data_IF_651740019055
#
_entry.id   IF_651740019055
#
_cell.length_a   1.000
_cell.length_b   1.000
_cell.length_c   1.000
_cell.angle_alpha   90.00
_cell.angle_beta   90.00
_cell.angle_gamma   90.00
#
_symmetry.space_group_name_H-M   'P 1'
#
loop_
_entity.id
_entity.type
_entity.pdbx_description
1 polymer ?
#
# COMPACT_ATOMS: atom_id res chain seq x y z
N UNK A 1 -22.77 56.50 9.30
CA UNK A 1 -22.50 56.57 7.31
C UNK A 1 -20.63 55.90 7.69
N UNK A 2 -20.72 55.09 7.84
CA UNK A 2 -19.52 53.81 7.73
C UNK A 2 -19.45 53.63 6.20
N UNK A 3 -18.03 53.59 5.79
CA UNK A 3 -17.57 53.40 4.65
C UNK A 3 -16.41 52.33 4.70
N UNK A 4 -16.74 51.30 5.00
CA UNK A 4 -15.74 49.95 4.59
C UNK A 4 -14.83 49.89 4.14
N UNK A 5 -13.62 50.25 3.54
CA UNK A 5 -13.19 49.60 2.28
C UNK A 5 -12.28 48.37 3.06
N UNK A 6 -13.06 47.33 2.64
CA UNK A 6 -12.03 45.82 2.48
C UNK A 6 -11.34 45.71 1.27
N UNK A 7 -10.00 45.78 1.33
CA UNK A 7 -9.22 45.32 0.59
C UNK A 7 -8.67 44.16 0.94
N UNK A 8 -9.53 43.29 -0.27
CA UNK A 8 -8.92 41.84 -0.13
C UNK A 8 -7.38 41.40 -0.56
N UNK A 9 -6.75 40.70 0.27
CA UNK A 9 -5.38 40.54 0.03
C UNK A 9 -4.81 39.57 -1.09
N UNK A 10 -4.70 39.87 -2.08
CA UNK A 10 -3.67 39.32 -3.45
C UNK A 10 -2.66 37.93 -2.52
N UNK A 11 -2.65 37.61 -1.83
CA UNK A 11 -1.94 36.65 -1.45
C UNK A 11 -2.05 35.62 -1.60
N UNK A 12 -3.31 34.73 -2.10
CA UNK A 12 -3.60 33.57 -2.56
C UNK A 12 -3.12 33.11 -3.65
N UNK A 13 -2.50 33.93 -4.53
CA UNK A 13 -2.18 33.49 -5.71
C UNK A 13 -0.70 33.27 -6.09
N UNK A 14 -0.24 33.43 -4.86
CA UNK A 14 1.58 33.55 -4.34
C UNK A 14 2.17 32.08 -4.50
N UNK A 15 1.12 30.90 -3.32
CA UNK A 15 1.55 29.68 -3.46
C UNK A 15 1.82 28.44 -4.79
N UNK A 16 0.36 28.79 -5.31
CA UNK A 16 0.12 27.64 -6.16
C UNK A 16 0.87 28.19 -7.76
N UNK A 17 1.09 29.54 -7.70
CA UNK A 17 1.98 29.95 -8.85
C UNK A 17 3.39 29.09 -8.63
N UNK A 18 3.73 28.81 -7.37
CA UNK A 18 4.84 28.40 -7.48
C UNK A 18 5.77 26.76 -7.59
N UNK A 19 4.16 26.03 -7.55
CA UNK A 19 4.60 24.41 -7.68
C UNK A 19 4.60 24.78 -9.27
N UNK A 20 3.64 25.19 -9.77
CA UNK A 20 3.44 25.22 -11.54
C UNK A 20 4.46 26.59 -11.87
N UNK A 21 4.99 27.34 -11.31
CA UNK A 21 6.44 27.65 -11.18
C UNK A 21 7.82 27.05 -11.41
N UNK A 22 7.63 25.64 -10.41
CA UNK A 22 8.98 25.00 -10.73
C UNK A 22 8.87 23.84 -11.66
N UNK A 23 7.64 23.27 -11.80
CA UNK A 23 7.50 22.28 -13.46
C UNK A 23 7.24 23.11 -14.81
N UNK A 24 6.67 24.17 -14.58
CA UNK A 24 7.34 24.71 -16.30
C UNK A 24 8.40 25.90 -15.85
N UNK A 25 9.25 25.93 -14.98
CA UNK A 25 10.55 26.01 -15.04
C UNK A 25 11.79 25.61 -16.25
N UNK A 26 10.96 24.15 -16.42
CA UNK A 26 11.87 23.21 -17.55
C UNK A 26 11.04 23.52 -18.61
N UNK A 27 10.27 23.75 -19.49
CA UNK A 27 9.79 24.29 -20.63
C UNK A 27 9.83 25.15 -21.10
N UNK A 28 10.50 26.08 -22.17
CA UNK A 28 11.33 26.76 -22.70
C UNK A 28 9.58 27.37 -23.70
N UNK A 29 9.50 28.71 -23.62
CA UNK A 29 8.87 29.39 -24.35
C UNK A 29 8.87 29.02 -25.97
N UNK A 30 7.56 29.06 -26.34
CA UNK A 30 7.53 29.07 -27.71
C UNK A 30 6.52 28.33 -28.90
N UNK A 31 5.97 28.81 -29.69
CA UNK A 31 5.25 27.90 -30.57
C UNK A 31 5.43 26.50 -30.21
N UNK A 32 4.17 26.14 -29.80
CA UNK A 32 4.24 24.64 -29.57
C UNK A 32 4.38 23.98 -31.10
N UNK A 33 5.49 22.94 -31.35
CA UNK A 33 5.99 22.38 -32.53
C UNK A 33 5.29 21.19 -32.75
N UNK A 34 4.05 20.39 -31.59
CA UNK A 34 3.79 19.17 -31.47
C UNK A 34 2.56 19.61 -29.96
N UNK A 35 1.65 19.07 -30.19
CA UNK A 35 0.44 19.04 -28.96
C UNK A 35 0.50 17.64 -28.50
N UNK A 36 0.22 17.81 -27.59
CA UNK A 36 -0.25 16.40 -26.95
C UNK A 36 -1.75 15.96 -26.67
N UNK A 37 -2.30 14.92 -26.06
CA UNK A 37 -3.88 14.00 -25.81
C UNK A 37 -3.41 13.96 -24.20
N UNK A 38 -3.85 14.67 -23.52
CA UNK A 38 -4.02 14.41 -21.96
C UNK A 38 -5.21 13.56 -21.29
N UNK A 39 -4.69 12.57 -21.19
CA UNK A 39 -6.12 11.83 -20.93
C UNK A 39 -5.84 12.03 -19.31
N UNK A 40 -7.20 12.60 -18.36
CA UNK A 40 -6.87 12.48 -17.08
C UNK A 40 -7.02 11.27 -15.93
N UNK A 41 -7.78 10.45 -16.96
CA UNK A 41 -8.03 9.07 -16.04
C UNK A 41 -6.48 8.42 -15.67
N UNK A 42 -5.91 8.21 -17.18
CA UNK A 42 -4.87 7.46 -17.79
C UNK A 42 -3.41 7.99 -18.12
N UNK A 43 -3.36 9.20 -17.80
CA UNK A 43 -1.68 9.95 -18.46
C UNK A 43 -0.81 9.02 -18.85
N UNK A 44 -0.35 9.40 -20.14
CA UNK A 44 1.10 8.80 -20.36
C UNK A 44 2.00 9.37 -19.39
N UNK A 45 2.79 8.85 -18.53
CA UNK A 45 3.59 9.39 -17.55
C UNK A 45 4.86 9.65 -17.92
N UNK A 46 4.96 9.08 -19.41
CA UNK A 46 6.37 9.78 -20.20
C UNK A 46 6.27 10.83 -21.03
N UNK A 47 5.41 11.94 -20.78
CA UNK A 47 4.96 12.53 -21.53
C UNK A 47 4.43 13.82 -21.24
N UNK A 48 4.10 13.54 -19.67
CA UNK A 48 3.72 14.61 -18.67
C UNK A 48 4.60 14.16 -17.30
N UNK A 49 4.83 15.76 -16.77
CA UNK A 49 5.26 16.20 -15.72
C UNK A 49 3.52 16.40 -14.72
N UNK A 50 3.58 15.07 -13.42
CA UNK A 50 2.93 14.75 -12.64
C UNK A 50 3.39 15.29 -11.45
N UNK A 51 2.58 16.44 -11.11
CA UNK A 51 2.70 17.00 -9.66
C UNK A 51 1.42 16.67 -8.86
N UNK A 52 1.55 15.85 -7.34
CA UNK A 52 0.12 15.49 -6.57
C UNK A 52 0.29 16.07 -5.52
N UNK A 53 -0.65 16.91 -5.19
CA UNK A 53 -1.59 16.99 -3.88
C UNK A 53 -2.67 16.59 -3.26
N UNK A 54 -2.53 15.98 -2.09
CA UNK A 54 -3.56 15.62 -1.06
C UNK A 54 -3.84 16.17 0.05
N UNK A 55 -5.19 16.29 -0.23
CA UNK A 55 -5.57 17.15 1.13
C UNK A 55 -7.19 16.83 1.55
N UNK A 56 -6.89 15.69 2.79
CA UNK A 56 -8.51 14.79 2.82
C UNK A 56 -9.20 14.13 1.91
N UNK A 57 -9.68 14.05 1.20
CA UNK A 57 -10.52 13.31 0.41
C UNK A 57 -10.49 14.17 -0.72
N UNK A 58 -9.95 15.54 -0.93
CA UNK A 58 -9.17 15.79 -2.26
C UNK A 58 -7.63 16.00 -2.51
N UNK A 59 -7.70 15.13 -3.39
CA UNK A 59 -6.76 14.80 -4.68
C UNK A 59 -6.72 15.79 -5.68
N UNK A 60 -5.55 17.15 -6.04
CA UNK A 60 -5.17 17.81 -6.81
C UNK A 60 -4.28 17.28 -7.80
N UNK A 61 -3.96 16.78 -8.97
CA UNK A 61 -2.82 16.20 -10.06
C UNK A 61 -2.72 17.22 -10.96
N UNK A 62 -1.79 18.24 -10.71
CA UNK A 62 -1.45 18.81 -11.70
C UNK A 62 -0.40 18.54 -12.90
N UNK A 63 -0.97 18.83 -13.73
CA UNK A 63 -0.18 17.93 -15.38
C UNK A 63 0.58 19.15 -16.08
N UNK A 64 1.96 19.00 -16.62
CA UNK A 64 2.72 19.93 -17.81
C UNK A 64 3.23 19.13 -18.73
N UNK A 65 3.07 19.71 -20.18
CA UNK A 65 3.29 18.29 -21.26
C UNK A 65 5.16 18.47 -20.84
N UNK A 66 5.52 17.39 -21.00
CA UNK A 66 7.51 17.50 -20.75
C UNK A 66 7.92 18.19 -22.41
N UNK A 67 9.15 18.43 -22.15
CA UNK A 67 10.34 18.75 -23.17
C UNK A 67 9.80 19.35 -24.15
N UNK A 68 8.65 20.65 -23.66
CA UNK A 68 8.64 21.83 -24.51
C UNK A 68 6.94 22.18 -25.48
N UNK A 69 6.66 20.71 -25.41
CA UNK A 69 5.52 20.42 -26.07
C UNK A 69 4.17 21.46 -25.17
N UNK A 70 2.95 21.18 -25.82
CA UNK A 70 1.64 21.91 -25.32
C UNK A 70 0.46 20.68 -25.26
N UNK A 71 -0.08 20.96 -24.27
CA UNK A 71 -1.02 19.99 -24.28
C UNK A 71 -2.12 20.79 -25.37
N UNK A 72 -2.88 19.90 -26.15
CA UNK A 72 -3.29 20.23 -27.19
C UNK A 72 -5.07 19.76 -26.86
N UNK A 73 -5.48 18.68 -26.47
CA UNK A 73 -6.57 18.16 -25.85
C UNK A 73 -6.44 17.69 -24.90
N UNK A 74 -7.83 17.36 -23.85
CA UNK A 74 -7.54 17.43 -22.31
C UNK A 74 -9.02 16.08 -22.75
N UNK A 75 -8.82 14.73 -22.00
CA UNK A 75 -10.16 13.86 -22.15
C UNK A 75 -9.77 13.61 -20.70
N UNK A 76 -11.34 13.06 -20.34
CA UNK A 76 -11.45 11.83 -18.94
C UNK A 76 -12.26 11.23 -19.43
N UNK A 77 -12.16 9.54 -19.37
CA UNK A 77 -13.07 8.83 -19.95
C UNK A 77 -13.34 8.83 -21.23
N UNK A 78 -12.83 9.20 -22.79
CA UNK A 78 -13.15 9.57 -23.36
C UNK A 78 -13.85 10.72 -23.93
N UNK A 79 -14.16 11.34 -23.37
CA UNK A 79 -14.63 12.84 -23.08
C UNK A 79 -14.22 13.73 -23.61
N UNK A 80 -14.28 14.49 -24.60
CA UNK A 80 -13.54 15.82 -24.35
C UNK A 80 -13.83 16.90 -23.23
N UNK A 81 -12.76 17.18 -22.64
CA UNK A 81 -12.96 18.46 -21.41
C UNK A 81 -12.54 19.71 -22.27
N UNK A 82 -11.50 19.89 -22.75
CA UNK A 82 -10.89 21.01 -23.20
C UNK A 82 -10.10 20.87 -24.21
N UNK A 83 -10.61 21.64 -25.47
CA UNK A 83 -9.09 21.92 -26.77
C UNK A 83 -8.83 22.86 -27.59
N UNK A 84 -7.39 22.82 -27.54
CA UNK A 84 -6.93 23.95 -28.21
C UNK A 84 -7.29 24.60 -29.21
N UNK A 85 -7.38 25.96 -29.05
CA UNK A 85 -7.50 26.83 -30.74
C UNK A 85 -6.08 26.53 -31.59
N UNK A 86 -6.41 26.79 -32.89
CA UNK A 86 -5.18 26.55 -32.88
C UNK A 86 -3.88 27.58 -32.95
N UNK A 87 -2.66 26.52 -32.60
CA UNK A 87 -1.52 26.99 -32.52
C UNK A 87 -1.16 27.53 -30.68
N UNK A 88 -1.93 27.31 -29.89
CA UNK A 88 -1.79 27.81 -28.71
C UNK A 88 -1.98 26.68 -27.39
N UNK A 89 -1.62 25.41 -27.10
CA UNK A 89 -1.50 24.66 -26.32
C UNK A 89 -1.73 25.20 -25.22
N UNK A 90 -2.22 24.08 -23.91
CA UNK A 90 -2.28 24.35 -22.48
C UNK A 90 -0.86 24.45 -22.16
N UNK A 91 -0.32 24.96 -20.80
CA UNK A 91 0.75 25.06 -20.05
C UNK A 91 1.00 24.10 -19.17
N UNK A 92 -0.37 24.22 -18.35
CA UNK A 92 -0.87 23.04 -17.48
C UNK A 92 -2.55 22.89 -17.39
N UNK A 93 -1.82 21.30 -16.70
CA UNK A 93 -4.11 21.37 -16.14
C UNK A 93 -4.25 20.47 -14.61
N UNK A 94 -4.95 21.52 -14.03
CA UNK A 94 -5.54 20.94 -12.84
C UNK A 94 -6.18 20.48 -12.84
N UNK A 95 -6.27 19.23 -12.17
CA UNK A 95 -7.47 18.43 -11.91
C UNK A 95 -7.84 17.74 -10.36
N UNK A 96 -9.04 18.10 -10.13
CA UNK A 96 -9.68 17.89 -8.67
C UNK A 96 -10.16 16.61 -8.91
N UNK A 97 -9.99 15.67 -7.84
CA UNK A 97 -10.88 14.92 -7.38
C UNK A 97 -11.31 14.90 -6.28
N UNK A 98 -12.58 14.39 -6.21
CA UNK A 98 -12.72 14.22 -4.44
C UNK A 98 -13.33 12.52 -4.45
N UNK A 99 -12.64 12.19 -3.31
CA UNK A 99 -12.96 10.73 -2.95
C UNK A 99 -12.81 9.73 -4.50
N UNK A 100 -11.63 9.81 -5.24
CA UNK A 100 -11.37 9.14 -6.39
C UNK A 100 -12.21 10.03 -7.62
N UNK A 101 -13.76 10.29 -7.10
CA UNK A 101 -14.63 10.74 -8.32
C UNK A 101 -13.73 12.55 -9.21
N UNK A 102 -14.01 12.19 -10.53
CA UNK A 102 -13.28 13.77 -11.05
C UNK A 102 -14.70 14.61 -10.72
N UNK A 103 -14.25 15.84 -9.97
CA UNK A 103 -14.83 17.18 -10.32
C UNK A 103 -14.91 18.25 -10.89
N UNK A 104 -13.51 18.97 -10.80
CA UNK A 104 -13.15 19.86 -11.41
C UNK A 104 -11.75 20.06 -12.30
N UNK A 105 -11.57 20.63 -13.42
CA UNK A 105 -10.64 20.88 -14.21
C UNK A 105 -10.10 21.86 -14.48
N UNK A 106 -8.80 22.67 -14.28
CA UNK A 106 -8.23 24.27 -14.55
C UNK A 106 -7.75 24.33 -16.13
N UNK A 107 -7.77 24.82 -16.92
CA UNK A 107 -6.87 24.67 -18.07
C UNK A 107 -5.99 25.80 -17.69
N UNK A 108 -4.56 26.03 -17.83
CA UNK A 108 -3.48 27.37 -18.31
C UNK A 108 -3.08 27.46 -19.57
N UNK A 109 -3.20 28.25 -20.30
CA UNK A 109 -2.90 28.55 -21.52
C UNK A 109 -2.21 29.63 -21.68
N UNK A 110 -1.98 30.16 -22.43
CA UNK A 110 -1.34 31.88 -22.96
C UNK A 110 0.69 31.67 -22.04
N UNK A 111 0.91 33.42 -21.95
CA UNK A 111 2.42 33.48 -21.65
C UNK A 111 2.87 32.94 -19.67
N UNK A 112 2.99 33.17 -19.24
CA UNK A 112 3.44 33.04 -17.81
C UNK A 112 3.02 34.62 -17.05
N UNK A 113 3.71 35.31 -18.15
CA UNK A 113 2.75 36.62 -17.62
C UNK A 113 1.58 37.21 -17.62
N UNK A 114 0.57 36.81 -18.47
CA UNK A 114 -0.78 36.96 -19.18
C UNK A 114 -1.37 35.61 -19.26
N UNK A 115 -1.30 34.63 -18.45
CA UNK A 115 -2.05 33.36 -18.75
C UNK A 115 -4.00 33.41 -18.56
N UNK A 116 -4.48 32.43 -19.44
CA UNK A 116 -5.84 32.32 -19.30
C UNK A 116 -6.17 30.89 -19.08
N UNK A 117 -7.44 31.62 -18.23
CA UNK A 117 -7.65 30.17 -17.24
C UNK A 117 -9.19 29.81 -18.24
N UNK A 118 -8.80 28.43 -18.30
CA UNK A 118 -10.54 27.96 -18.19
C UNK A 118 -10.67 26.86 -16.99
N UNK A 119 -12.34 26.35 -16.76
CA UNK A 119 -12.69 26.25 -15.93
C UNK A 119 -13.66 25.50 -15.86
N UNK A 120 -13.53 23.90 -15.76
CA UNK A 120 -14.63 22.64 -16.24
C UNK A 120 -15.14 22.14 -14.95
N UNK A 121 -16.06 22.02 -14.59
CA UNK A 121 -17.05 21.31 -13.80
C UNK A 121 -17.64 19.98 -14.11
N UNK A 122 -17.30 19.04 -13.69
CA UNK A 122 -18.15 17.55 -13.79
C UNK A 122 -19.52 17.44 -13.14
N UNK A 123 -20.71 17.76 -14.35
CA UNK A 123 -21.94 17.88 -13.59
C UNK A 123 -22.33 16.30 -14.54
N UNK A 124 -23.06 15.38 -13.46
CA UNK A 124 -23.04 14.38 -13.73
C UNK A 124 -22.61 13.34 -14.82
N UNK A 125 -22.84 13.52 -16.27
CA UNK A 125 -22.27 13.14 -17.21
C UNK A 125 -21.32 13.84 -18.37
N UNK A 126 -21.36 15.39 -18.12
CA UNK A 126 -20.58 15.62 -19.05
C UNK A 126 -19.55 16.98 -17.92
N UNK A 127 -18.35 17.18 -18.99
CA UNK A 127 -17.87 18.10 -18.39
C UNK A 127 -18.43 20.21 -18.88
N UNK A 128 -18.50 20.57 -18.11
CA UNK A 128 -19.03 22.04 -18.56
C UNK A 128 -18.22 23.00 -18.21
N UNK A 129 -17.93 23.80 -19.31
CA UNK A 129 -17.32 25.27 -19.18
C UNK A 129 -17.85 25.97 -18.11
N UNK A 130 -17.41 26.86 -16.59
CA UNK A 130 -17.94 27.54 -16.03
C UNK A 130 -17.23 28.55 -16.20
N UNK A 131 -17.85 29.89 -15.09
CA UNK A 131 -16.94 30.70 -14.56
C UNK A 131 -15.68 30.81 -13.60
N UNK A 132 -14.76 31.30 -13.60
CA UNK A 132 -13.85 31.63 -12.33
C UNK A 132 -14.68 31.32 -11.38
N UNK A 133 -16.04 32.63 -10.84
CA UNK A 133 -16.39 32.46 -9.93
C UNK A 133 -17.41 30.98 -9.36
N UNK A 134 -17.57 30.71 -10.46
CA UNK A 134 -18.25 29.39 -9.79
C UNK A 134 -17.19 28.10 -9.45
N UNK A 135 -16.49 28.27 -10.51
CA UNK A 135 -15.20 27.02 -10.04
C UNK A 135 -14.73 27.47 -8.60
N UNK A 136 -14.40 28.64 -8.35
CA UNK A 136 -13.57 29.15 -7.12
C UNK A 136 -15.08 28.43 -6.18
N UNK A 137 -16.02 29.12 -5.99
CA UNK A 137 -16.97 28.46 -5.60
C UNK A 137 -16.56 27.11 -4.86
N UNK A 138 -17.16 26.09 -6.38
CA UNK A 138 -17.48 24.71 -6.31
C UNK A 138 -15.75 24.21 -5.27
N UNK A 139 -14.77 24.93 -5.87
CA UNK A 139 -13.23 24.31 -5.55
C UNK A 139 -13.59 24.84 -3.43
N UNK A 140 -13.67 25.48 -3.01
CA UNK A 140 -14.15 25.83 -1.58
C UNK A 140 -15.13 24.61 -1.25
N UNK A 141 -16.11 24.31 -2.10
CA UNK A 141 -17.25 23.38 -1.35
C UNK A 141 -16.55 22.16 -1.39
N UNK A 142 -15.77 21.74 -2.40
CA UNK A 142 -14.82 20.57 -2.23
C UNK A 142 -14.33 20.16 -0.86
N UNK A 143 -13.68 21.06 -0.42
CA UNK A 143 -12.89 21.44 1.00
C UNK A 143 -13.71 21.39 1.79
N UNK A 144 -15.07 21.94 1.97
CA UNK A 144 -15.52 22.21 2.96
C UNK A 144 -17.11 21.72 3.20
N UNK A 145 -17.50 20.50 2.38
CA UNK A 145 -18.46 19.64 2.34
C UNK A 145 -18.49 18.80 3.87
N UNK A 146 -19.56 19.03 4.47
CA UNK A 146 -19.71 18.15 5.58
C UNK A 146 -19.62 16.67 5.11
N UNK A 147 -18.71 15.95 6.39
CA UNK A 147 -18.68 14.74 6.25
C UNK A 147 -19.75 14.21 7.56
N UNK A 148 -20.75 12.91 6.98
CA UNK A 148 -21.33 12.56 7.92
C UNK A 148 -20.61 11.67 8.77
N UNK A 149 -20.93 11.55 10.07
CA UNK A 149 -20.49 11.17 11.23
C UNK A 149 -21.45 9.71 11.23
N UNK A 150 -20.70 8.26 11.37
CA UNK A 150 -20.94 7.08 11.38
C UNK A 150 -20.44 6.73 13.14
N UNK A 151 -21.59 5.76 13.53
CA UNK A 151 -21.62 4.90 14.70
C UNK A 151 -20.92 3.80 13.96
N UNK A 152 -20.59 2.85 14.55
CA UNK A 152 -20.60 1.68 14.13
C UNK A 152 -20.04 0.74 15.18
N UNK A 153 -20.30 -1.08 14.95
CA UNK A 153 -20.06 -1.86 15.89
C UNK A 153 -18.90 -2.71 15.07
N UNK A 154 -18.02 -2.74 16.45
CA UNK A 154 -16.78 -3.69 15.95
C UNK A 154 -16.99 -5.12 15.81
N UNK A 155 -18.06 -5.77 16.34
CA UNK A 155 -18.59 -7.20 16.70
C UNK A 155 -19.16 -7.77 15.25
N UNK A 156 -19.86 -6.44 14.57
CA UNK A 156 -20.48 -6.82 13.05
C UNK A 156 -19.89 -6.07 12.13
N UNK A 157 -18.88 -5.41 11.94
CA UNK A 157 -17.76 -4.14 11.23
C UNK A 157 -17.97 -5.13 9.91
N UNK A 158 -17.92 -6.64 9.22
CA UNK A 158 -17.54 -7.04 8.56
C UNK A 158 -18.78 -7.02 7.56
N UNK A 159 -19.88 -6.96 8.03
CA UNK A 159 -20.93 -6.86 7.58
C UNK A 159 -21.68 -5.36 7.05
N UNK A 160 -21.21 -4.35 7.95
CA UNK A 160 -21.22 -2.87 8.03
C UNK A 160 -20.22 -2.20 6.66
N UNK A 161 -19.00 -2.21 6.63
CA UNK A 161 -17.78 -1.55 5.79
C UNK A 161 -17.16 -3.05 5.22
N UNK A 162 -16.88 -2.59 4.24
CA UNK A 162 -15.73 -3.45 3.42
C UNK A 162 -14.33 -3.62 4.17
N UNK A 163 -13.56 -4.53 4.49
CA UNK A 163 -12.68 -4.85 4.93
C UNK A 163 -11.20 -3.99 3.42
N UNK A 164 -10.63 -2.63 4.12
CA UNK A 164 -9.73 -2.10 3.00
C UNK A 164 -8.34 -2.87 3.31
N UNK A 165 -7.91 -3.74 4.19
CA UNK A 165 -6.66 -4.92 4.09
C UNK A 165 -6.97 -5.71 5.00
N UNK A 166 -6.39 -6.91 4.87
CA UNK A 166 -6.37 -8.38 5.94
C UNK A 166 -5.17 -8.94 6.19
N UNK A 167 -4.47 -9.57 7.17
CA UNK A 167 -3.51 -10.32 7.14
C UNK A 167 -3.51 -11.03 8.68
N UNK A 168 -3.67 -11.98 8.28
CA UNK A 168 -3.49 -13.51 8.75
C UNK A 168 -2.39 -14.28 9.58
N UNK A 169 -2.05 -14.22 10.64
CA UNK A 169 -0.54 -14.80 11.09
C UNK A 169 -0.87 -15.83 12.32
N UNK A 170 -0.97 -16.95 11.96
CA UNK A 170 -1.50 -18.09 12.73
C UNK A 170 -3.02 -17.53 13.38
N UNK A 171 -2.79 -17.50 14.98
CA UNK A 171 -3.71 -16.94 15.63
C UNK A 171 -4.66 -15.45 15.62
N UNK A 172 -3.43 -14.60 15.09
CA UNK A 172 -3.33 -13.20 15.15
C UNK A 172 -4.18 -13.02 13.35
N UNK A 173 -5.06 -12.11 14.08
CA UNK A 173 -5.89 -11.55 12.80
C UNK A 173 -6.08 -9.87 12.92
N UNK A 174 -5.56 -9.42 11.46
CA UNK A 174 -5.49 -8.25 11.89
C UNK A 174 -6.55 -7.77 10.42
N UNK A 175 -7.02 -6.46 10.34
CA UNK A 175 -8.12 -6.15 9.72
C UNK A 175 -8.24 -4.12 9.50
N UNK A 176 -8.10 -3.76 8.24
CA UNK A 176 -8.14 -1.95 8.38
C UNK A 176 -9.45 -2.05 8.01
N UNK A 177 -10.39 -0.92 8.27
CA UNK A 177 -11.84 -0.70 8.04
C UNK A 177 -11.54 1.27 7.59
N UNK A 178 -11.90 1.84 6.57
CA UNK A 178 -11.90 2.50 6.33
C UNK A 178 -13.55 3.17 5.79
N UNK A 179 -14.04 4.63 6.39
CA UNK A 179 -15.07 4.76 6.34
C UNK A 179 -15.56 5.01 4.98
N UNK A 180 -16.99 5.26 4.37
CA UNK A 180 -17.15 5.06 2.98
C UNK A 180 -16.87 6.76 2.90
N UNK A 181 -17.36 6.51 1.42
CA UNK A 181 -16.91 7.86 0.67
C UNK A 181 -18.05 9.38 1.26
N UNK A 182 -17.46 10.16 1.62
CA UNK A 182 -18.18 11.17 2.35
C UNK A 182 -18.55 10.91 4.05
N UNK A 183 -17.70 9.66 4.69
CA UNK A 183 -17.92 9.28 6.25
C UNK A 183 -16.81 9.95 6.85
N UNK A 184 -17.39 9.84 8.27
CA UNK A 184 -15.75 9.54 9.04
C UNK A 184 -16.64 8.75 10.36
N UNK A 185 -15.79 8.17 10.97
CA UNK A 185 -16.07 6.72 12.46
C UNK A 185 -16.44 7.98 12.97
N UNK A 186 -17.92 8.39 14.37
CA UNK A 186 -17.77 9.01 14.87
C UNK A 186 -17.85 8.44 16.09
N UNK A 187 -18.43 7.12 16.75
CA UNK A 187 -18.68 6.61 17.72
C UNK A 187 -18.48 4.99 17.34
N UNK A 188 -17.31 3.99 18.04
CA UNK A 188 -17.33 2.72 18.02
C UNK A 188 -17.89 1.81 19.25
N UNK A 189 -18.33 1.16 19.16
CA UNK A 189 -19.37 0.31 19.97
C UNK A 189 -18.39 -1.11 19.92
N UNK A 190 -18.55 -1.77 20.75
CA UNK A 190 -18.28 -3.67 20.70
C UNK A 190 -19.69 -4.22 21.06
N UNK A 191 -20.42 -4.56 20.35
CA UNK A 191 -22.13 -5.37 20.54
C UNK A 191 -22.93 -4.00 21.57
N UNK A 192 -23.24 -4.22 22.42
CA UNK A 192 -23.45 -3.35 23.54
C UNK A 192 -22.59 -1.84 24.23
N UNK A 193 -21.31 -2.34 24.13
CA UNK A 193 -20.17 -1.47 25.37
C UNK A 193 -19.77 -0.72 24.45
N UNK A 194 -19.90 0.58 24.84
CA UNK A 194 -19.22 1.99 24.11
C UNK A 194 -17.95 1.81 23.72
N UNK A 195 -17.09 1.84 23.52
CA UNK A 195 -15.91 1.60 23.15
C UNK A 195 -14.65 3.33 22.78
N UNK A 196 -15.28 3.72 22.21
CA UNK A 196 -14.46 4.93 21.59
C UNK A 196 -15.93 6.19 21.26
N UNK A 197 -15.54 7.08 21.30
CA UNK A 197 -16.24 8.36 20.51
C UNK A 197 -15.62 9.90 20.20
N UNK A 198 -15.49 10.43 19.71
CA UNK A 198 -15.41 11.74 19.18
C UNK A 198 -15.39 13.21 20.10
N UNK A 199 -15.03 12.92 21.18
CA UNK A 199 -15.01 13.73 22.63
C UNK A 199 -14.67 14.93 22.44
N UNK A 200 -15.11 15.92 21.74
CA UNK A 200 -15.23 17.09 21.08
C UNK A 200 -13.88 17.66 20.20
N UNK A 201 -14.08 18.57 19.91
CA UNK A 201 -12.58 18.72 18.66
C UNK A 201 -12.64 18.45 17.21
N UNK A 202 -12.74 18.57 16.53
CA UNK A 202 -12.71 17.74 14.95
C UNK A 202 -11.68 16.81 14.49
N UNK A 203 -11.69 16.02 14.95
CA UNK A 203 -11.31 14.39 14.94
C UNK A 203 -11.82 13.51 14.13
N UNK A 204 -11.55 14.11 13.17
CA UNK A 204 -11.95 12.80 11.71
C UNK A 204 -11.46 11.49 12.30
N UNK A 205 -12.09 10.00 12.30
CA UNK A 205 -11.50 8.72 12.51
C UNK A 205 -11.33 8.83 10.73
N UNK A 206 -10.09 8.28 10.50
CA UNK A 206 -10.43 8.07 9.10
C UNK A 206 -9.90 6.57 8.94
N UNK A 207 -9.11 6.02 9.54
CA UNK A 207 -9.13 4.48 9.58
C UNK A 207 -9.16 3.85 11.15
N UNK A 208 -9.54 2.64 10.65
CA UNK A 208 -9.40 1.70 12.28
C UNK A 208 -8.80 0.44 11.81
N UNK A 209 -8.17 0.09 12.78
CA UNK A 209 -7.61 -1.18 13.02
C UNK A 209 -7.74 -1.66 13.80
N UNK A 210 -8.18 -3.18 13.83
CA UNK A 210 -8.81 -4.43 14.29
C UNK A 210 -7.61 -5.14 14.28
N UNK A 211 -6.92 -5.43 15.73
CA UNK A 211 -6.82 -6.94 16.16
C UNK A 211 -6.99 -7.65 17.06
N UNK A 212 -7.57 -8.97 16.04
CA UNK A 212 -7.99 -9.93 16.96
C UNK A 212 -7.24 -11.83 17.75
N UNK A 213 -7.35 -12.27 17.92
CA UNK A 213 -6.68 -13.43 18.50
C UNK A 213 -7.48 -14.13 18.95
N UNK A 214 -7.39 -15.78 18.66
CA UNK A 214 -8.26 -16.72 18.23
C UNK A 214 -9.96 -15.84 18.10
N UNK A 215 -9.88 -15.10 16.93
CA UNK A 215 -11.07 -14.96 16.72
C UNK A 215 -11.63 -13.60 17.50
N UNK A 216 -11.16 -13.00 18.39
CA UNK A 216 -11.82 -12.31 19.37
C UNK A 216 -11.18 -10.59 19.24
N UNK A 217 -11.60 -9.64 19.01
CA UNK A 217 -10.76 -8.40 18.86
C UNK A 217 -10.38 -8.24 20.53
N UNK A 218 -9.34 -7.96 20.46
CA UNK A 218 -8.11 -7.39 21.42
C UNK A 218 -7.22 -6.04 21.71
N UNK A 219 -7.06 -5.78 20.12
CA UNK A 219 -6.39 -4.58 20.57
C UNK A 219 -6.68 -3.25 19.49
N UNK A 220 -7.40 -1.84 19.54
CA UNK A 220 -7.64 -1.24 18.31
C UNK A 220 -6.49 -0.55 18.10
N UNK A 221 -6.08 0.50 17.02
CA UNK A 221 -5.68 1.35 16.56
C UNK A 221 -6.35 2.33 15.64
N UNK A 222 -6.56 3.33 16.44
CA UNK A 222 -7.23 4.63 15.44
C UNK A 222 -6.76 5.74 15.25
N UNK A 223 -7.26 5.47 13.71
CA UNK A 223 -5.50 6.93 13.29
C UNK A 223 -6.94 7.92 12.58
N UNK A 224 -6.59 9.21 13.11
CA UNK A 224 -7.39 10.56 13.24
C UNK A 224 -6.51 11.35 12.65
N UNK A 225 -7.32 12.13 12.06
CA UNK A 225 -6.94 13.67 11.36
C UNK A 225 -8.05 15.00 12.57
N UNK A 226 -6.85 15.96 13.34
CA UNK A 226 -7.31 16.48 13.90
C UNK A 226 -7.16 17.93 12.94
N UNK A 227 -8.38 19.06 13.00
CA UNK A 227 -8.89 19.77 12.23
C UNK A 227 -7.53 20.96 13.00
N UNK A 228 -6.97 21.86 12.34
CA UNK A 228 -6.71 23.18 12.53
C UNK A 228 -7.48 23.80 12.33
N UNK A 229 -7.92 24.80 13.44
CA UNK A 229 -8.20 26.15 13.22
C UNK A 229 -7.81 27.68 12.54
N UNK A 230 -6.01 26.62 12.78
CA UNK A 230 -5.66 27.73 11.60
C UNK A 230 -4.55 27.36 11.12
N UNK A 231 -4.00 27.94 9.86
CA UNK A 231 -2.93 27.74 8.55
C UNK A 231 -1.81 27.73 9.33
N UNK A 232 -1.39 26.36 10.08
CA UNK A 232 0.10 27.23 10.40
C UNK A 232 0.65 24.94 9.89
N UNK A 233 2.01 25.24 8.70
CA UNK A 233 2.41 25.03 8.10
C UNK A 233 2.78 23.44 9.21
N UNK A 234 3.23 22.35 8.27
CA UNK A 234 3.76 20.99 8.58
C UNK A 234 3.46 20.32 9.29
N UNK A 235 2.68 19.39 8.81
CA UNK A 235 2.70 17.72 9.38
C UNK A 235 2.53 17.21 10.49
N UNK A 236 2.09 17.99 11.40
CA UNK A 236 1.39 17.08 12.67
C UNK A 236 0.15 17.22 12.94
N UNK A 237 -0.69 16.92 12.39
CA UNK A 237 -2.24 16.74 11.92
C UNK A 237 -2.93 15.45 11.78
N UNK A 238 -1.75 14.51 11.77
CA UNK A 238 -2.55 12.94 12.06
C UNK A 238 -1.61 12.77 13.92
N UNK A 239 -2.94 11.87 14.02
CA UNK A 239 -2.86 10.89 15.70
C UNK A 239 -2.95 9.46 15.51
N UNK A 240 -2.89 9.01 16.50
CA UNK A 240 -2.91 7.39 16.81
C UNK A 240 -3.61 7.45 18.28
N UNK A 241 -4.65 7.18 18.66
CA UNK A 241 -5.32 6.49 19.75
C UNK A 241 -5.01 5.21 19.76
N UNK A 242 -4.42 4.48 20.61
CA UNK A 242 -4.63 2.62 21.33
C UNK A 242 -5.65 2.45 22.00
N UNK A 243 -6.60 1.37 21.89
CA UNK A 243 -7.11 0.73 23.10
C UNK A 243 -6.58 -0.65 22.79
N UNK A 244 -6.84 -1.41 24.47
CA UNK A 244 -6.47 -2.49 24.30
C UNK A 244 -7.79 -3.38 24.71
N UNK A 245 -8.38 -4.78 24.85
CA UNK A 245 -9.45 -4.90 25.61
C UNK A 245 -8.62 -5.33 27.02
N UNK A 246 -8.81 -5.15 28.49
CA UNK A 246 -8.48 -5.51 29.22
C UNK A 246 -9.30 -5.67 30.13
N UNK A 247 -9.88 -7.40 30.75
CA UNK A 247 -10.98 -7.70 31.61
C UNK A 247 -11.91 -7.75 31.21
N UNK A 248 -12.08 -7.71 29.68
CA UNK A 248 -13.12 -7.28 28.66
C UNK A 248 -13.95 -6.02 28.90
N UNK A 249 -12.80 -5.33 29.20
CA UNK A 249 -13.22 -3.42 29.03
C UNK A 249 -12.30 -2.92 27.90
N UNK A 250 -13.11 -2.11 27.30
CA UNK A 250 -11.59 -1.51 26.08
C UNK A 250 -11.29 -0.40 27.13
N UNK A 251 -9.53 0.20 26.95
CA UNK A 251 -8.97 0.50 27.79
C UNK A 251 -7.82 2.01 26.65
N UNK A 252 -7.71 2.74 26.93
CA UNK A 252 -6.96 3.64 26.23
C UNK A 252 -5.23 3.37 27.01
N UNK A 253 -4.47 2.69 26.08
CA UNK A 253 -2.89 2.32 26.27
C UNK A 253 -2.18 2.94 25.51
N UNK A 254 -0.76 3.18 25.89
CA UNK A 254 0.49 3.84 25.02
C UNK A 254 0.65 3.53 24.02
N UNK A 255 1.06 3.94 23.07
CA UNK A 255 2.05 3.21 21.72
C UNK A 255 2.95 1.91 22.02
N UNK A 256 3.43 2.00 23.29
CA UNK A 256 4.69 1.19 23.72
C UNK A 256 3.36 -0.01 24.64
N UNK A 257 2.96 0.33 25.11
CA UNK A 257 2.14 -0.78 25.26
C UNK A 257 1.60 -1.79 24.76
N UNK A 258 0.62 -0.98 23.44
CA UNK A 258 0.06 -1.45 22.23
C UNK A 258 0.95 -2.23 21.75
N UNK A 259 2.09 -1.67 21.21
CA UNK A 259 3.40 -2.73 20.83
C UNK A 259 3.71 -3.83 21.44
N UNK A 260 3.62 -3.94 22.87
CA UNK A 260 4.03 -5.01 23.78
C UNK A 260 3.04 -5.85 23.85
N UNK A 261 1.75 -5.52 23.86
CA UNK A 261 0.40 -6.79 23.54
C UNK A 261 0.61 -6.97 22.34
N UNK A 262 1.12 -6.68 21.51
CA UNK A 262 0.71 -6.73 19.95
C UNK A 262 1.71 -7.86 19.62
N UNK A 263 3.19 -7.59 19.92
CA UNK A 263 4.52 -8.15 20.16
C UNK A 263 3.90 -9.75 20.66
N UNK A 264 3.16 -9.77 22.15
CA UNK A 264 3.03 -11.09 22.65
C UNK A 264 1.67 -11.86 21.81
N UNK A 265 0.79 -11.39 21.09
CA UNK A 265 -0.33 -11.88 20.32
C UNK A 265 0.69 -12.09 19.49
N UNK A 266 1.20 -11.42 18.30
CA UNK A 266 1.94 -11.91 17.80
C UNK A 266 2.82 -13.27 17.55
N UNK A 267 4.00 -13.31 19.15
CA UNK A 267 4.72 -14.20 19.26
C UNK A 267 3.91 -15.31 20.53
N UNK A 268 2.62 -14.99 20.70
CA UNK A 268 1.72 -16.10 20.81
C UNK A 268 1.33 -16.89 20.11
N UNK A 269 1.02 -16.34 18.32
CA UNK A 269 0.49 -16.48 17.65
C UNK A 269 1.53 -17.96 16.87
N UNK A 270 2.48 -17.36 17.39
CA UNK A 270 3.82 -18.44 16.68
C UNK A 270 3.65 -19.70 17.45
N UNK A 271 3.42 -19.79 18.77
CA UNK A 271 3.43 -20.73 19.56
C UNK A 271 2.47 -21.68 19.41
N UNK A 272 1.72 -21.75 18.53
CA UNK A 272 0.79 -23.00 18.43
C UNK A 272 0.76 -23.53 16.90
N UNK A 273 1.76 -24.21 17.44
CA UNK A 273 2.21 -26.01 16.54
C UNK A 273 3.18 -26.12 17.56
N UNK A 274 3.00 -27.07 18.05
CA UNK A 274 3.92 -28.27 19.42
C UNK A 274 3.13 -29.71 18.34
N UNK A 275 4.27 -30.21 17.92
CA UNK A 275 3.52 -31.31 16.85
C UNK A 275 5.05 -31.89 15.82
N UNK A 276 4.95 -33.39 15.60
CA UNK A 276 5.99 -33.76 14.59
C UNK A 276 5.09 -33.19 13.60
N UNK A 277 6.44 -32.26 12.63
CA UNK A 277 5.39 -31.72 11.65
C UNK A 277 5.76 -32.20 10.09
N UNK A 278 4.56 -33.07 9.84
CA UNK A 278 5.02 -33.49 8.38
C UNK A 278 4.34 -32.12 7.13
N UNK A 279 5.65 -31.82 6.09
CA UNK A 279 5.36 -30.92 5.18
C UNK A 279 5.50 -31.18 3.85
N UNK A 280 4.18 -31.32 3.26
CA UNK A 280 3.95 -31.23 1.74
C UNK A 280 4.55 -30.55 0.77
N UNK A 281 5.55 -30.47 0.28
CA UNK A 281 6.49 -29.38 -0.94
C UNK A 281 5.27 -28.99 -1.97
N UNK A 282 4.27 -30.00 -1.96
CA UNK A 282 2.99 -29.66 -2.93
C UNK A 282 1.94 -28.92 -2.89
N UNK A 283 1.93 -28.47 -1.11
CA UNK A 283 0.94 -27.90 -0.42
C UNK A 283 1.32 -27.33 0.72
N UNK A 284 2.33 -26.15 0.60
CA UNK A 284 3.18 -25.63 1.66
C UNK A 284 2.50 -24.49 2.39
N UNK A 285 1.26 -24.61 2.33
CA UNK A 285 0.23 -23.66 2.68
C UNK A 285 -0.12 -23.52 3.88
N UNK A 286 0.69 -23.91 4.60
CA UNK A 286 0.16 -24.49 6.30
C UNK A 286 1.08 -23.59 7.22
N UNK A 287 0.14 -23.25 8.53
CA UNK A 287 0.42 -22.64 9.41
C UNK A 287 1.57 -22.63 10.21
N UNK A 288 2.58 -23.86 10.32
CA UNK A 288 3.83 -24.26 10.50
C UNK A 288 4.75 -23.97 10.18
N UNK A 289 5.18 -23.44 9.18
CA UNK A 289 6.38 -23.46 8.25
C UNK A 289 6.41 -21.93 7.94
N UNK A 290 7.27 -20.89 7.66
CA UNK A 290 8.10 -19.81 6.87
C UNK A 290 8.36 -20.20 5.35
N UNK A 291 7.47 -19.63 4.44
CA UNK A 291 7.84 -19.89 2.85
C UNK A 291 8.77 -18.21 2.62
N UNK A 292 9.69 -19.18 2.44
CA UNK A 292 10.31 -17.80 2.03
C UNK A 292 10.88 -16.98 0.65
N UNK A 293 10.50 -18.63 -0.16
CA UNK A 293 10.37 -18.29 -1.74
C UNK A 293 9.26 -19.02 -2.43
N UNK A 294 8.37 -18.88 -3.16
CA UNK A 294 7.52 -19.38 -3.75
C UNK A 294 7.87 -19.88 -5.63
N UNK A 295 7.95 -21.13 -5.71
CA UNK A 295 7.96 -21.35 -7.20
C UNK A 295 7.44 -20.40 -8.44
N UNK A 296 7.80 -20.02 -9.04
CA UNK A 296 7.17 -19.06 -10.57
C UNK A 296 7.95 -19.18 -11.28
N UNK A 297 7.76 -18.80 -13.03
CA UNK A 297 8.50 -19.12 -14.29
C UNK A 297 9.83 -18.06 -13.45
N UNK A 298 9.50 -17.10 -13.02
CA UNK A 298 11.32 -16.32 -13.13
C UNK A 298 12.28 -16.72 -11.64
N UNK A 299 11.52 -18.15 -10.88
CA UNK A 299 12.03 -18.29 -9.61
C UNK A 299 11.94 -19.15 -9.20
N UNK A 300 12.34 -20.88 -9.67
CA UNK A 300 12.20 -21.65 -9.60
C UNK A 300 12.41 -23.02 -8.37
N UNK A 301 12.23 -21.96 -7.33
CA UNK A 301 12.92 -22.47 -6.07
C UNK A 301 11.44 -22.27 -5.03
N UNK A 302 11.31 -23.65 -4.34
CA UNK A 302 10.20 -23.13 -2.94
C UNK A 302 11.77 -23.33 -2.11
N UNK A 303 11.30 -22.36 -0.95
CA UNK A 303 12.45 -22.37 0.25
C UNK A 303 10.99 -22.06 1.46
N UNK A 304 11.23 -23.04 3.00
CA UNK A 304 10.68 -23.21 3.75
C UNK A 304 11.70 -23.12 4.61
N UNK A 305 11.02 -22.59 5.94
CA UNK A 305 12.01 -23.58 7.63
C UNK A 305 10.82 -23.26 8.65
N UNK A 306 11.02 -24.11 9.42
CA UNK A 306 9.75 -24.56 10.29
C UNK A 306 10.50 -23.32 11.22
N UNK A 307 8.66 -22.32 11.74
CA UNK A 307 8.27 -21.46 12.51
C UNK A 307 9.50 -22.44 14.07
N UNK A 308 10.01 -20.82 14.45
CA UNK A 308 10.80 -21.31 16.56
C UNK A 308 10.12 -22.41 17.05
N UNK A 309 10.73 -22.94 17.81
CA UNK A 309 10.01 -24.23 17.98
C UNK A 309 9.49 -25.27 17.31
N UNK A 310 9.41 -25.05 16.21
CA UNK A 310 8.20 -26.53 15.37
C UNK A 310 9.83 -26.91 14.85
N UNK A 311 9.18 -28.64 14.84
CA UNK A 311 10.37 -29.91 14.62
C UNK A 311 9.55 -30.39 13.44
N UNK A 312 10.27 -30.29 12.15
CA UNK A 312 9.96 -30.43 10.87
C UNK A 312 10.56 -32.43 10.74
N UNK A 313 9.92 -33.34 10.74
CA UNK A 313 10.06 -34.37 11.28
C UNK A 313 9.97 -35.65 10.16
N UNK A 314 9.10 -35.47 8.84
CA UNK A 314 9.04 -35.43 7.58
C UNK A 314 8.83 -34.30 6.53
N UNK A 315 9.22 -34.18 5.55
CA UNK A 315 9.18 -33.55 4.07
C UNK A 315 8.82 -34.57 2.85
N UNK A 316 7.43 -34.84 2.34
CA UNK A 316 7.02 -35.50 1.39
C UNK A 316 6.98 -34.86 0.09
N UNK A 317 6.79 -35.26 -0.71
CA UNK A 317 5.93 -34.49 -2.21
C UNK A 317 4.97 -35.87 -2.02
N UNK A 318 3.74 -35.57 -2.22
CA UNK A 318 2.32 -36.29 -1.82
C UNK A 318 2.51 -37.23 -1.12
N UNK A 319 2.69 -38.45 -1.64
CA UNK A 319 2.57 -39.67 -1.23
C UNK A 319 4.41 -40.00 -1.23
N UNK A 320 4.91 -39.34 -1.69
CA UNK A 320 6.38 -39.53 -1.43
C UNK A 320 7.01 -39.44 -0.73
N UNK A 321 7.62 -40.06 0.40
CA UNK A 321 8.92 -39.45 1.25
C UNK A 321 10.47 -38.89 0.75
N UNK A 322 10.55 -37.32 0.52
CA UNK A 322 11.74 -36.90 0.29
C UNK A 322 12.96 -37.61 1.81
N UNK A 323 12.18 -36.87 2.99
CA UNK A 323 13.30 -37.36 3.58
C UNK A 323 12.16 -37.46 5.11
N UNK A 324 12.60 -38.16 6.03
CA UNK A 324 11.86 -38.30 7.63
C UNK A 324 13.02 -38.97 8.79
N UNK A 325 13.41 -37.63 9.68
CA UNK A 325 13.94 -37.41 10.74
C UNK A 325 13.39 -38.19 12.14
N UNK A 326 14.02 -39.89 12.08
CA UNK A 326 13.07 -40.32 13.28
C UNK A 326 13.94 -39.48 14.39
N UNK A 327 14.84 -38.91 14.72
CA UNK A 327 15.51 -38.20 16.05
C UNK A 327 15.92 -36.71 15.45
N UNK A 328 15.79 -36.82 14.32
CA UNK A 328 16.71 -35.19 13.86
C UNK A 328 15.54 -34.18 13.13
N UNK A 329 15.40 -33.21 13.11
CA UNK A 329 14.41 -32.36 12.53
C UNK A 329 15.44 -31.18 11.10
N UNK A 330 14.23 -31.31 10.25
CA UNK A 330 14.88 -30.16 9.23
C UNK A 330 14.68 -28.78 9.42
N UNK A 331 15.37 -28.46 9.83
CA UNK A 331 15.61 -27.16 9.73
C UNK A 331 15.44 -25.49 9.31
N UNK A 332 15.93 -26.11 7.83
CA UNK A 332 15.28 -25.19 6.36
C UNK A 332 15.44 -26.66 5.20
N UNK A 333 14.76 -25.98 4.28
CA UNK A 333 14.03 -26.54 2.73
C UNK A 333 14.40 -25.86 1.88
N UNK A 334 15.43 -26.20 0.81
CA UNK A 334 14.80 -25.47 -0.59
C UNK A 334 14.91 -26.85 -1.90
N UNK A 335 13.76 -26.39 -2.64
CA UNK A 335 13.61 -27.17 -3.63
C UNK A 335 13.63 -26.68 -5.01
N UNK A 336 14.12 -27.20 -5.88
CA UNK A 336 14.25 -26.56 -6.85
C UNK A 336 13.17 -27.46 -8.18
N UNK A 337 12.33 -26.69 -8.86
CA UNK A 337 10.81 -26.97 -9.21
C UNK A 337 11.63 -26.88 -10.86
N UNK A 338 11.16 -27.87 -11.81
CA UNK A 338 11.28 -27.84 -13.07
C UNK A 338 9.83 -28.12 -13.99
N UNK A 339 8.85 -27.79 -14.62
CA UNK A 339 7.71 -27.83 -15.00
C UNK A 339 6.97 -28.54 -14.29
N UNK A 340 6.87 -27.15 -12.86
CA UNK A 340 5.77 -27.35 -11.90
C UNK A 340 6.31 -29.20 -10.75
N UNK A 341 7.46 -29.26 -11.25
CA UNK A 341 7.98 -30.97 -10.44
C UNK A 341 9.11 -30.61 -9.43
N UNK A 342 8.96 -30.73 -8.51
CA UNK A 342 10.70 -30.47 -7.65
C UNK A 342 11.30 -31.39 -8.26
N UNK A 343 12.58 -31.44 -8.71
CA UNK A 343 13.43 -32.33 -9.18
C UNK A 343 14.96 -32.23 -8.24
N UNK A 344 14.92 -31.29 -7.38
CA UNK A 344 16.35 -31.17 -6.84
C UNK A 344 15.79 -31.00 -5.22
N UNK A 345 16.32 -30.94 -4.01
CA UNK A 345 16.22 -30.60 -2.69
C UNK A 345 17.39 -30.30 -1.66
N UNK A 346 17.75 -29.51 -1.17
CA UNK A 346 18.55 -29.11 -0.45
C UNK A 346 18.02 -29.17 1.09
N UNK A 347 18.08 -29.68 2.17
CA UNK A 347 17.87 -29.92 3.41
C UNK A 347 18.74 -29.38 4.45
N UNK A 348 18.31 -28.60 5.09
CA UNK A 348 19.36 -28.29 6.33
C UNK A 348 18.81 -29.09 7.54
N UNK A 349 19.34 -29.80 7.94
CA UNK A 349 19.14 -31.39 9.03
C UNK A 349 20.06 -30.59 10.55
N UNK A 350 19.36 -30.72 11.59
CA UNK A 350 19.45 -30.65 13.05
C UNK A 350 19.29 -31.51 13.72
N UNK A 351 21.27 -32.41 14.17
CA UNK A 351 20.95 -33.73 14.85
C UNK A 351 21.88 -33.43 16.08
N UNK A 352 21.47 -32.93 17.29
CA UNK A 352 22.21 -32.51 18.38
C UNK A 352 22.79 -31.02 18.14
N UNK A 353 23.99 -31.05 18.41
CA UNK A 353 24.24 -29.69 18.38
C UNK A 353 25.14 -29.39 17.27
N UNK A 354 25.02 -30.23 16.17
CA UNK A 354 25.86 -30.01 14.58
C UNK A 354 24.14 -30.13 13.50
N UNK A 355 24.56 -28.82 12.54
CA UNK A 355 23.39 -29.14 11.72
C UNK A 355 24.60 -29.67 10.22
N UNK A 356 23.70 -30.18 10.05
CA UNK A 356 23.90 -31.15 8.42
C UNK A 356 22.96 -30.86 7.17
N UNK A 357 24.27 -30.18 6.34
CA UNK A 357 23.17 -30.18 4.50
C UNK A 357 23.12 -31.69 3.79
N UNK A 358 21.62 -31.79 3.64
CA UNK A 358 21.36 -33.25 2.88
C UNK A 358 20.95 -32.73 1.79
N UNK A 359 21.35 -33.47 0.60
CA UNK A 359 21.28 -32.79 -1.40
C UNK A 359 20.85 -33.83 -1.84
N UNK A 360 19.94 -33.93 -2.14
CA UNK A 360 18.67 -35.17 -2.64
C UNK A 360 18.21 -34.53 -4.19
N UNK A 361 18.24 -35.83 -5.20
CA UNK A 361 18.05 -35.54 -6.82
C UNK A 361 16.59 -36.69 -6.80
N UNK A 362 15.83 -36.64 -7.56
CA UNK A 362 14.58 -36.84 -7.55
C UNK A 362 15.27 -37.57 -8.91
N UNK A 363 14.51 -39.02 -8.74
CA UNK A 363 14.74 -39.91 -9.87
C UNK A 363 13.29 -40.90 -9.76
N UNK A 364 13.11 -41.70 -10.79
CA UNK A 364 12.37 -42.36 -11.31
C UNK A 364 11.12 -43.52 -10.03
N UNK A 365 12.12 -43.77 -8.80
CA UNK A 365 11.40 -44.33 -7.87
C UNK A 365 11.60 -43.76 -6.10
N UNK A 366 12.41 -42.43 -6.62
CA UNK A 366 11.91 -40.99 -5.60
C UNK A 366 13.24 -41.08 -5.06
N UNK A 367 13.34 -40.06 -4.01
CA UNK A 367 14.63 -39.36 -3.95
C UNK A 367 15.78 -39.60 -3.00
N UNK A 368 16.64 -39.31 -3.61
CA UNK A 368 18.69 -40.08 -4.11
C UNK A 368 19.41 -39.03 -3.15
N UNK A 369 20.35 -39.41 -2.20
CA UNK A 369 21.25 -38.47 -1.70
C UNK A 369 22.72 -38.67 -2.68
N UNK A 370 22.43 -37.38 -3.14
CA UNK A 370 23.98 -36.28 -3.93
C UNK A 370 24.71 -35.81 -3.30
N UNK A 371 26.31 -35.61 -3.92
CA UNK A 371 27.06 -35.12 -3.25
C UNK A 371 26.92 -33.40 -3.31
N UNK A 372 27.47 -33.02 -2.75
CA UNK A 372 27.00 -31.24 -3.06
C UNK A 372 27.94 -30.53 -4.17
N UNK A 373 28.12 -31.08 -4.42
CA UNK A 373 29.31 -30.57 -5.98
C UNK A 373 28.47 -31.31 -6.92
N UNK A 374 28.17 -32.54 -7.17
CA UNK A 374 26.73 -33.33 -7.76
C UNK A 374 25.30 -32.20 -8.19
N UNK A 375 25.29 -31.96 -6.90
CA UNK A 375 24.09 -30.97 -6.90
C UNK A 375 24.49 -29.26 -7.26
N UNK A 376 25.21 -28.97 -6.62
CA UNK A 376 25.51 -27.32 -7.44
C UNK A 376 25.67 -27.54 -8.99
N UNK A 377 26.36 -28.47 -9.45
CA UNK A 377 26.39 -28.66 -11.03
C UNK A 377 24.87 -28.56 -11.48
N UNK A 378 24.15 -29.33 -11.38
CA UNK A 378 22.54 -29.28 -11.55
C UNK A 378 21.88 -27.90 -11.44
N UNK A 379 21.83 -27.42 -10.18
CA UNK A 379 21.55 -25.83 -10.11
C UNK A 379 21.74 -25.17 -11.18
N UNK A 380 22.82 -25.12 -11.23
CA UNK A 380 23.24 -24.20 -12.47
C UNK A 380 23.04 -24.83 -13.77
N UNK A 381 22.83 -25.72 -14.56
CA UNK A 381 22.31 -26.43 -15.45
C UNK A 381 20.71 -25.97 -15.18
N UNK A 382 20.13 -26.18 -14.24
CA UNK A 382 18.58 -26.00 -14.62
C UNK A 382 18.00 -24.84 -13.87
N UNK A 383 19.19 -23.96 -13.60
CA UNK A 383 18.56 -22.55 -13.15
C UNK A 383 19.55 -21.39 -13.70
N UNK A 384 18.96 -21.41 -15.66
CA UNK A 384 19.46 -20.08 -16.02
C UNK A 384 21.27 -20.44 -16.36
N UNK A 385 21.63 -21.20 -17.95
CA UNK A 385 22.44 -20.77 -18.73
C UNK A 385 21.79 -19.31 -19.16
N UNK A 386 22.40 -18.19 -18.63
CA UNK A 386 22.38 -17.44 -19.25
C UNK A 386 21.01 -16.31 -18.38
N UNK A 387 21.58 -15.43 -17.02
CA UNK A 387 22.30 -13.90 -17.19
C UNK A 387 23.50 -14.05 -16.23
N UNK A 388 24.55 -13.84 -17.12
CA UNK A 388 25.71 -13.21 -16.18
C UNK A 388 25.77 -12.15 -15.27
N UNK A 389 26.73 -12.61 -14.48
CA UNK A 389 27.46 -11.16 -13.75
C UNK A 389 26.98 -10.16 -13.26
N UNK A 390 27.38 -10.20 -11.79
CA UNK A 390 26.59 -9.35 -10.46
C UNK A 390 25.74 -9.30 -10.10
N UNK A 391 25.38 -9.29 -8.98
CA UNK A 391 25.67 -9.28 -7.89
C UNK A 391 25.77 -10.34 -6.43
N UNK A 392 26.23 -11.19 -6.29
CA UNK A 392 26.95 -11.95 -5.21
C UNK A 392 27.93 -11.36 -4.15
N UNK A 393 27.77 -10.35 -3.96
CA UNK A 393 28.35 -9.37 -2.42
C UNK A 393 27.59 -8.64 -2.03
N UNK A 394 27.04 -9.16 -1.47
CA UNK A 394 26.02 -8.46 -0.07
C UNK A 394 25.36 -8.90 0.80
N UNK A 395 25.86 -10.43 1.10
CA UNK A 395 25.49 -11.01 2.53
C UNK A 395 26.64 -11.51 3.67
N UNK A 396 28.01 -11.11 3.45
CA UNK A 396 29.39 -11.64 3.89
C UNK A 396 29.52 -10.06 4.65
N UNK A 397 28.68 -9.20 5.30
CA UNK A 397 29.38 -7.61 6.10
C UNK A 397 28.15 -7.68 6.82
N UNK A 398 28.32 -8.56 8.16
CA UNK A 398 27.86 -7.81 9.52
C UNK A 398 27.52 -8.71 10.60
N UNK A 399 28.82 -9.93 10.85
CA UNK A 399 28.84 -10.96 11.87
C UNK A 399 30.15 -10.55 12.17
N UNK A 400 30.56 -10.77 13.22
CA UNK A 400 32.10 -10.56 13.91
C UNK A 400 32.99 -9.19 13.84
N UNK A 401 33.75 -8.81 14.41
CA UNK A 401 34.06 -8.80 15.87
C UNK A 401 34.26 -7.15 16.19
N UNK A 402 33.79 -6.90 17.30
CA UNK A 402 34.19 -6.92 18.71
C UNK A 402 33.38 -6.43 19.97
#
# INVERSE_FOLDING_TARGET
>A
MKMLWTFLPLSFLSVYVSVAKDVASSSGLGSHTSLLTLDLANPAEKDFGISVNKSDHVVIKTFAAAGGKGIGNVVFDDEDVWRAEAGAGASAVNFYTRYGKAMLVEVVTGSKRLPKLFFFEHQGFNWIEVSEEVFCGARKDLYNTAMTPRTIDISSLDIAYPVAREERQGSLLYREYTPLEGEYFSDLYDGKTHVWDIRSYPRKLLNLYVYSFNGEAALLHLYFKEGSTEVASNDRRFKYDYLAKIDGAWEPVSSMEFSRKYNLMRDGAKKTVQGDLTVDVLEVGNAAVEVTLSPSEKQPFLTFAPLSETKITKVVEGNTTIWAGNTTSCVSASLLFKEEKPILAKLGIEAGEEEKELYLEKRTFGWYPIAKEAFDAKVEVAGFATLSIVTVALMFAFGMEF
#
